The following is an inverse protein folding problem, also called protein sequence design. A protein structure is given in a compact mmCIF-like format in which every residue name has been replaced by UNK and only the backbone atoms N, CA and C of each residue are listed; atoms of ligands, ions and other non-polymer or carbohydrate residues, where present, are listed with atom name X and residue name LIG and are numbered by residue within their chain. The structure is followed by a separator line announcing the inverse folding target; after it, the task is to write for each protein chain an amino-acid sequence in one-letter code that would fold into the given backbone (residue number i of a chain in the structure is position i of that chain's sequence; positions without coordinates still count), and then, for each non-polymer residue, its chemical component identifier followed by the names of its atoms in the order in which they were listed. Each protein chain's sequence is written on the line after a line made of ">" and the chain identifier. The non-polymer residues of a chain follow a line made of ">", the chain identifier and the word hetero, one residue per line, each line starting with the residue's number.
data_IF_143576876053
#
_entry.id   IF_143576876053
#
_cell.length_a   1.000
_cell.length_b   1.000
_cell.length_c   1.000
_cell.angle_alpha   90.00
_cell.angle_beta   90.00
_cell.angle_gamma   90.00
#
_symmetry.space_group_name_H-M   'P 1'
#
loop_
_entity.id
_entity.type
_entity.pdbx_description
1 polymer ?
#
# COMPACT_ATOMS: atom_id res chain seq x y z
N UNK A 1 -12.48 -1.96 10.36
CA UNK A 1 -12.81 -1.54 8.66
C UNK A 1 -12.39 -0.51 8.60
N UNK A 2 -10.30 -0.42 7.88
CA UNK A 2 -10.47 0.55 6.83
C UNK A 2 -9.18 0.16 6.18
N UNK A 3 -8.77 -1.47 6.53
CA UNK A 3 -7.91 -2.02 5.80
C UNK A 3 -8.30 -2.09 4.12
N UNK A 4 -9.60 -3.07 4.05
CA UNK A 4 -10.15 -3.14 2.66
C UNK A 4 -10.75 -1.81 1.55
N UNK A 5 -10.99 -0.92 2.84
CA UNK A 5 -11.09 0.49 1.95
C UNK A 5 -9.34 0.86 1.17
N UNK A 6 -8.75 0.91 2.31
CA UNK A 6 -6.94 1.37 1.74
C UNK A 6 -6.70 0.61 0.69
N UNK A 7 -6.72 -0.64 0.53
CA UNK A 7 -6.88 -1.95 -0.48
C UNK A 7 -7.18 -1.26 -1.90
N UNK A 8 -8.54 -0.67 -1.44
CA UNK A 8 -8.82 -0.03 -3.16
C UNK A 8 -8.51 1.36 -3.23
N UNK A 9 -7.92 1.82 -2.58
CA UNK A 9 -7.27 3.12 -2.85
C UNK A 9 -5.83 2.98 -3.58
N UNK A 10 -5.38 1.45 -3.18
CA UNK A 10 -3.80 1.10 -3.85
C UNK A 10 -4.11 1.34 -5.61
N UNK A 11 -5.09 1.44 -6.07
CA UNK A 11 -5.73 1.53 -7.28
C UNK A 11 -5.80 2.82 -8.23
N UNK A 12 -6.18 4.04 -7.20
CA UNK A 12 -6.73 5.22 -7.14
C UNK A 12 -6.16 5.81 -8.45
N UNK A 13 -6.52 6.47 -9.38
CA UNK A 13 -5.50 7.67 -10.20
C UNK A 13 -4.63 8.09 -10.03
N UNK A 14 -5.35 8.96 -8.73
CA UNK A 14 -4.28 10.08 -8.28
C UNK A 14 -3.08 9.27 -7.24
N UNK A 15 -2.08 9.47 -7.92
CA UNK A 15 -0.08 9.11 -7.59
C UNK A 15 -0.43 8.81 -5.90
N UNK A 16 -0.87 10.45 -5.65
CA UNK A 16 -0.91 10.70 -4.07
C UNK A 16 -2.04 9.99 -3.40
N UNK A 17 -3.13 9.68 -3.66
CA UNK A 17 -3.71 8.70 -3.38
C UNK A 17 -3.57 7.27 -2.69
N UNK A 18 -2.47 6.70 -3.88
CA UNK A 18 -2.37 5.55 -4.31
C UNK A 18 -0.82 5.30 -2.89
N UNK A 19 -0.29 6.24 -3.01
CA UNK A 19 1.27 6.69 -1.60
C UNK A 19 0.56 6.45 -0.30
N UNK A 20 -0.05 7.29 -0.05
CA UNK A 20 -0.93 7.93 1.25
C UNK A 20 -1.30 6.00 1.35
N UNK A 21 -2.24 5.39 0.39
CA UNK A 21 -3.22 3.87 1.06
C UNK A 21 -2.05 3.19 1.49
N UNK A 22 -1.02 2.85 0.51
CA UNK A 22 0.52 2.20 0.97
C UNK A 22 0.87 2.51 2.40
N UNK A 23 1.11 3.51 2.77
CA UNK A 23 2.09 4.53 3.75
C UNK A 23 0.62 4.42 5.32
N UNK A 24 -0.59 4.62 5.36
CA UNK A 24 -1.55 3.67 5.69
C UNK A 24 -1.83 2.60 6.53
N UNK A 25 -1.36 1.73 5.48
CA UNK A 25 -1.64 0.36 5.35
C UNK A 25 0.04 -0.31 5.92
N UNK A 26 1.17 0.22 6.05
CA UNK A 26 2.06 0.00 6.94
C UNK A 26 2.10 0.26 8.27
N UNK A 27 1.66 1.95 8.65
CA UNK A 27 1.34 2.38 9.78
C UNK A 27 0.16 1.47 10.46
N UNK A 28 -0.56 0.88 10.46
CA UNK A 28 -1.30 0.02 10.71
C UNK A 28 -1.04 -1.56 10.84
N UNK A 29 0.32 -1.71 10.61
CA UNK A 29 1.57 -2.86 11.07
C UNK A 29 1.04 -3.96 10.45
N UNK A 30 1.05 -4.86 11.23
CA UNK A 30 0.48 -6.60 11.74
C UNK A 30 -0.93 -6.32 11.43
N UNK A 31 -1.93 -5.82 11.70
CA UNK A 31 -3.14 -5.76 11.47
C UNK A 31 -3.71 -5.99 9.86
N UNK A 32 -2.74 -5.20 9.10
CA UNK A 32 -3.25 -4.79 7.58
C UNK A 32 -2.40 -5.73 6.78
N UNK A 33 -1.96 -7.39 7.76
CA UNK A 33 -1.33 -8.41 7.39
C UNK A 33 -2.01 -9.08 5.62
N UNK A 34 -3.73 -8.27 5.27
CA UNK A 34 -4.76 -9.02 4.58
C UNK A 34 -4.23 -8.13 3.43
N UNK A 35 -3.99 -6.96 3.63
CA UNK A 35 -3.21 -5.80 2.19
C UNK A 35 -1.62 -6.74 1.64
N UNK A 36 -0.95 -7.68 2.47
CA UNK A 36 0.20 -7.89 1.55
C UNK A 36 0.19 -8.24 0.40
N UNK A 37 -0.36 -8.94 -0.67
CA UNK A 37 -0.49 -9.65 -1.62
C UNK A 37 -1.04 -8.19 -3.17
N UNK A 38 -1.45 -7.45 -2.46
CA UNK A 38 -2.16 -6.01 -2.70
C UNK A 38 -0.53 -4.64 -3.05
N UNK A 39 -0.19 -4.65 -1.53
CA UNK A 39 1.19 -4.18 -1.71
C UNK A 39 2.25 -4.38 -2.58
N UNK A 40 2.43 -5.85 -2.75
CA UNK A 40 3.57 -6.85 -3.70
C UNK A 40 3.39 -6.22 -5.29
N UNK A 41 2.03 -6.34 -5.59
CA UNK A 41 1.87 -5.95 -7.09
C UNK A 41 1.79 -4.48 -6.96
N UNK A 42 1.77 -3.69 -6.35
CA UNK A 42 1.95 -1.69 -6.10
C UNK A 42 3.55 -2.37 -6.35
N UNK A 43 4.36 -2.70 -5.25
CA UNK A 43 5.65 -2.81 -4.87
C UNK A 43 6.25 -2.91 -6.95
N UNK A 44 5.67 -3.62 -7.13
CA UNK A 44 5.98 -4.60 -8.22
C UNK A 44 5.87 -3.91 -9.97
N UNK A 45 4.83 -3.11 -9.69
CA UNK A 45 4.31 -2.91 -11.14
C UNK A 45 3.34 -1.25 -10.79
N UNK A 46 3.53 -0.58 -10.08
CA UNK A 46 2.87 1.26 -10.16
C UNK A 46 4.10 1.57 -10.94
N UNK A 47 3.40 2.30 -11.72
CA UNK A 47 3.88 3.58 -12.51
C UNK A 47 4.57 4.06 -12.13
N UNK A 48 4.87 4.78 -11.05
CA UNK A 48 5.71 5.87 -10.09
C UNK A 48 6.55 4.77 -8.81
N UNK A 49 7.63 5.42 -9.07
CA UNK A 49 8.45 5.18 -8.25
C UNK A 49 8.12 5.67 -6.90
N UNK A 50 7.70 6.78 -6.80
CA UNK A 50 7.14 6.67 -4.63
C UNK A 50 5.87 5.95 -4.64
N UNK A 51 5.34 5.41 -5.45
CA UNK A 51 4.51 4.43 -5.20
C UNK A 51 4.99 2.96 -4.60
N UNK A 52 5.43 2.58 -5.31
CA UNK A 52 6.43 1.42 -4.80
C UNK A 52 7.31 1.45 -4.17
N UNK A 53 7.70 2.42 -3.49
CA UNK A 53 8.65 2.78 -2.52
C UNK A 53 7.70 2.61 -1.01
N UNK A 54 6.90 3.48 -1.36
CA UNK A 54 5.97 3.19 -0.10
C UNK A 54 5.19 1.78 0.31
N UNK A 55 5.30 1.65 -0.89
CA UNK A 55 4.66 0.05 -0.51
C UNK A 55 5.87 -0.92 -0.31
N UNK A 56 6.76 -0.86 -0.22
CA UNK A 56 8.04 -1.46 -0.32
C UNK A 56 8.02 -1.55 1.53
N UNK A 57 7.94 -0.03 1.73
CA UNK A 57 7.78 0.07 3.44
C UNK A 57 7.13 -0.47 3.96
N UNK A 58 5.62 -0.36 3.36
CA UNK A 58 4.30 -0.64 4.23
C UNK A 58 4.78 -2.13 4.23
N UNK A 59 4.98 -3.09 3.17
CA UNK A 59 5.25 -4.49 3.30
C UNK A 59 6.70 -4.53 4.28
N UNK A 60 7.83 -3.88 4.89
CA UNK A 60 8.68 -4.07 6.13
C UNK A 60 7.70 -4.04 7.03
N UNK A 61 6.82 -2.67 6.94
CA UNK A 61 5.97 -3.10 8.23
C UNK A 61 5.40 -3.56 9.23
N UNK A 62 4.69 -4.05 7.83
CA UNK A 62 3.24 -5.44 8.51
C UNK A 62 3.91 -6.84 8.60
N UNK A 63 5.40 -7.21 7.97
CA UNK A 63 5.86 -8.50 8.36
C UNK A 63 6.06 -8.84 9.43
#
# INVERSE_FOLDING_TARGET
>A
PAVPALIECLSDDAVEVRVTAASELGHLGAVAKTALPALERVEKGDRRAAVREAASEAIMKIR
#
